data_IF_107685266552
#
_entry.id   IF_107685266552
#
_cell.length_a   1.000
_cell.length_b   1.000
_cell.length_c   1.000
_cell.angle_alpha   90.00
_cell.angle_beta   90.00
_cell.angle_gamma   90.00
#
_symmetry.space_group_name_H-M   'P 1'
#
loop_
_entity.id
_entity.type
_entity.pdbx_description
1 polymer ?
#
# COMPACT_ATOMS: atom_id res chain seq x y z
N UNK A 1 -20.53 33.19 -39.23
CA UNK A 1 -19.03 33.55 -38.18
C UNK A 1 -19.03 33.11 -37.32
N UNK A 2 -20.29 32.32 -36.42
CA UNK A 2 -20.28 32.71 -35.45
C UNK A 2 -19.53 31.17 -34.96
N UNK A 3 -19.55 29.87 -36.10
CA UNK A 3 -18.66 29.02 -35.83
C UNK A 3 -16.94 28.80 -36.11
N UNK A 4 -16.87 30.11 -36.68
CA UNK A 4 -16.00 29.88 -37.36
C UNK A 4 -14.09 30.26 -36.22
N UNK A 5 -15.02 31.59 -35.33
CA UNK A 5 -14.81 31.84 -33.68
C UNK A 5 -14.43 30.54 -32.65
N UNK A 6 -15.63 29.61 -32.73
CA UNK A 6 -16.16 28.32 -31.71
C UNK A 6 -14.82 27.48 -32.24
N UNK A 7 -14.58 26.89 -33.37
CA UNK A 7 -13.20 26.24 -33.60
C UNK A 7 -12.09 26.80 -33.71
N UNK A 8 -11.96 27.82 -33.73
CA UNK A 8 -10.53 28.34 -33.39
C UNK A 8 -10.35 28.18 -31.81
N UNK A 9 -11.37 28.26 -30.83
CA UNK A 9 -11.28 28.09 -29.70
C UNK A 9 -11.23 27.18 -29.01
N UNK A 10 -11.88 25.64 -29.67
CA UNK A 10 -11.72 24.68 -29.33
C UNK A 10 -9.80 23.96 -30.27
N UNK A 11 -9.56 24.60 -31.14
CA UNK A 11 -7.86 23.79 -31.50
C UNK A 11 -7.16 24.71 -30.60
N UNK A 12 -7.70 26.32 -29.68
CA UNK A 12 -6.62 26.86 -28.79
C UNK A 12 -6.72 25.76 -27.59
N UNK A 13 -7.61 25.66 -27.22
CA UNK A 13 -8.33 24.50 -26.31
C UNK A 13 -7.56 23.24 -26.34
N UNK A 14 -7.53 22.57 -27.33
CA UNK A 14 -6.90 21.28 -27.66
C UNK A 14 -5.86 21.45 -27.27
N UNK A 15 -4.63 22.59 -28.40
CA UNK A 15 -3.45 22.95 -28.24
C UNK A 15 -2.73 23.09 -27.06
N UNK A 16 -3.34 23.88 -25.75
CA UNK A 16 -3.23 23.87 -24.72
C UNK A 16 -3.32 22.56 -23.67
N UNK A 17 -4.30 21.73 -23.81
CA UNK A 17 -4.34 20.54 -23.12
C UNK A 17 -3.40 19.56 -23.78
N UNK A 18 -3.14 19.51 -24.88
CA UNK A 18 -1.83 18.59 -25.63
C UNK A 18 -0.45 18.81 -24.61
N UNK A 19 -0.51 20.30 -24.70
CA UNK A 19 0.51 20.95 -24.03
C UNK A 19 0.77 20.49 -22.65
N UNK A 20 -0.11 20.52 -21.57
CA UNK A 20 0.19 19.81 -20.08
C UNK A 20 -0.09 18.24 -20.57
N UNK A 21 -1.12 17.94 -21.23
CA UNK A 21 -0.69 16.23 -20.92
C UNK A 21 0.44 15.98 -21.59
N UNK A 22 1.20 16.67 -21.88
CA UNK A 22 3.04 16.13 -23.04
C UNK A 22 3.63 16.40 -21.80
N UNK A 23 3.56 17.50 -20.62
CA UNK A 23 4.24 18.17 -19.57
C UNK A 23 4.00 17.08 -18.72
N UNK A 24 3.04 16.47 -17.72
CA UNK A 24 2.59 15.09 -17.11
C UNK A 24 3.15 13.98 -17.47
N UNK A 25 2.89 13.81 -18.66
CA UNK A 25 3.99 12.68 -19.38
C UNK A 25 5.10 12.49 -19.17
N UNK A 26 6.32 13.59 -18.73
CA UNK A 26 7.63 13.70 -18.61
C UNK A 26 7.73 13.95 -16.92
N UNK A 27 7.14 14.08 -16.17
CA UNK A 27 6.95 14.32 -14.71
C UNK A 27 6.77 12.85 -14.38
N UNK A 28 5.16 12.62 -14.85
CA UNK A 28 5.05 11.04 -14.66
C UNK A 28 6.19 10.02 -15.28
N UNK A 29 7.03 9.78 -16.04
CA UNK A 29 7.61 9.00 -16.61
C UNK A 29 9.57 9.45 -16.10
N UNK A 30 9.61 10.38 -15.36
CA UNK A 30 10.55 11.00 -14.77
C UNK A 30 10.16 9.71 -12.53
N UNK A 31 9.06 10.64 -12.16
CA UNK A 31 8.47 9.85 -11.16
C UNK A 31 8.57 8.71 -11.03
N UNK A 32 8.25 7.38 -12.17
CA UNK A 32 8.12 5.89 -12.21
C UNK A 32 9.60 6.08 -12.64
N UNK A 33 10.41 6.31 -12.74
CA UNK A 33 11.76 5.76 -13.23
C UNK A 33 12.44 5.77 -11.54
N UNK A 34 12.58 6.71 -10.83
CA UNK A 34 12.60 7.11 -9.29
C UNK A 34 11.78 5.63 -8.94
N UNK A 35 10.50 5.82 -8.76
CA UNK A 35 10.04 4.48 -7.92
C UNK A 35 10.00 3.22 -7.91
N UNK A 36 10.25 2.78 -9.31
CA UNK A 36 11.18 1.56 -9.86
C UNK A 36 12.44 1.30 -9.39
N UNK A 37 13.44 2.26 -9.51
CA UNK A 37 14.56 1.76 -8.49
C UNK A 37 14.54 1.80 -7.40
N UNK A 38 13.73 2.52 -6.65
CA UNK A 38 13.34 2.53 -5.29
C UNK A 38 12.88 0.95 -4.92
N UNK A 39 11.98 0.42 -5.05
CA UNK A 39 11.31 -0.29 -5.71
C UNK A 39 11.98 -2.03 -5.53
N UNK A 40 12.77 -2.00 -7.09
CA UNK A 40 13.65 -3.23 -6.96
C UNK A 40 15.03 -2.88 -5.98
N UNK A 41 15.83 -1.96 -5.42
CA UNK A 41 16.89 -2.01 -4.64
C UNK A 41 16.34 -2.56 -2.88
N UNK A 42 15.59 -2.26 -2.76
CA UNK A 42 14.88 -2.61 -1.63
C UNK A 42 14.60 -4.30 -1.51
N UNK A 43 13.91 -4.78 -2.81
CA UNK A 43 13.74 -6.09 -2.83
C UNK A 43 14.78 -7.69 -2.14
N UNK A 44 16.03 -7.08 -2.82
CA UNK A 44 17.18 -8.11 -1.81
C UNK A 44 17.47 -8.15 -0.62
N UNK A 45 17.34 -7.20 -0.17
CA UNK A 45 17.61 -6.51 1.20
C UNK A 45 16.49 -7.33 2.37
N UNK A 46 15.32 -7.10 1.49
CA UNK A 46 14.09 -7.13 2.30
C UNK A 46 13.88 -8.94 2.46
N UNK A 47 14.14 -9.62 1.20
CA UNK A 47 14.38 -11.14 1.14
C UNK A 47 15.59 -11.51 2.28
N UNK A 48 16.63 -10.88 2.20
CA UNK A 48 17.84 -11.43 2.84
C UNK A 48 17.65 -11.20 4.44
N UNK A 49 17.03 -10.24 4.62
CA UNK A 49 16.34 -9.97 5.71
C UNK A 49 15.65 -10.69 6.54
N UNK A 50 14.54 -10.88 5.40
CA UNK A 50 13.28 -11.97 5.69
C UNK A 50 14.03 -13.43 6.09
N UNK A 51 15.00 -13.92 5.45
CA UNK A 51 15.68 -15.58 5.64
C UNK A 51 16.67 -15.25 6.90
N UNK A 52 17.24 -14.29 7.42
CA UNK A 52 17.73 -14.09 8.39
C UNK A 52 17.00 -14.47 9.57
N UNK A 53 15.65 -13.47 9.63
CA UNK A 53 15.18 -13.57 10.75
C UNK A 53 14.44 -14.82 11.12
N UNK A 54 13.69 -15.15 9.90
CA UNK A 54 13.47 -17.19 9.99
C UNK A 54 14.46 -17.87 10.91
N UNK A 55 15.84 -17.64 9.89
CA UNK A 55 16.56 -18.91 10.94
C UNK A 55 16.71 -18.55 12.61
N UNK A 56 17.33 -17.38 12.57
CA UNK A 56 16.78 -16.66 13.99
C UNK A 56 15.82 -17.37 14.75
N UNK A 57 14.48 -17.29 14.69
CA UNK A 57 13.57 -17.74 15.07
C UNK A 57 13.46 -19.16 15.10
N UNK A 58 13.64 -19.60 14.15
CA UNK A 58 13.78 -21.14 14.41
C UNK A 58 14.87 -21.63 15.30
N UNK A 59 16.25 -21.26 15.26
CA UNK A 59 17.03 -21.50 16.20
C UNK A 59 16.91 -21.09 17.77
N UNK A 60 15.92 -20.17 18.03
CA UNK A 60 15.05 -20.18 19.51
C UNK A 60 14.47 -20.84 20.19
N UNK A 61 14.54 -21.16 21.54
CA UNK A 61 13.20 -22.22 22.04
C UNK A 61 12.64 -21.21 22.57
N UNK A 62 11.41 -22.26 22.29
CA UNK A 62 9.73 -21.55 22.74
C UNK A 62 9.46 -20.28 23.42
N UNK A 63 10.13 -20.29 24.58
CA UNK A 63 9.53 -19.46 25.95
C UNK A 63 10.10 -17.73 25.22
N UNK A 64 11.64 -17.79 24.16
CA UNK A 64 11.97 -17.04 23.95
C UNK A 64 11.53 -16.15 22.82
N UNK A 65 10.41 -17.22 22.39
CA UNK A 65 9.57 -16.35 20.50
C UNK A 65 8.77 -15.19 20.93
N UNK A 66 9.46 -14.00 20.71
CA UNK A 66 8.92 -12.81 20.40
C UNK A 66 7.40 -12.67 20.42
N UNK A 67 6.91 -11.95 20.73
CA UNK A 67 4.91 -11.86 20.02
C UNK A 67 5.37 -11.35 18.32
N UNK A 68 6.14 -10.48 18.47
CA UNK A 68 6.18 -10.07 16.50
C UNK A 68 6.60 -11.62 15.43
N UNK A 69 6.89 -12.99 16.49
CA UNK A 69 6.72 -14.27 15.10
C UNK A 69 5.60 -14.95 15.97
N UNK A 70 4.69 -14.62 16.89
CA UNK A 70 3.81 -15.90 17.37
C UNK A 70 2.65 -14.68 17.77
N UNK A 71 1.49 -14.77 17.28
CA UNK A 71 0.52 -13.87 17.61
C UNK A 71 -0.14 -14.26 19.29
N UNK A 72 0.16 -13.50 20.08
CA UNK A 72 -0.46 -13.70 21.61
C UNK A 72 -1.81 -13.90 21.92
N UNK A 73 -2.55 -13.56 20.97
CA UNK A 73 -4.05 -14.36 21.16
C UNK A 73 -4.30 -14.52 19.54
N UNK A 74 -4.40 -15.81 19.00
CA UNK A 74 -4.80 -16.42 17.48
C UNK A 74 -5.94 -16.15 17.25
N UNK A 75 -6.89 -15.88 18.50
CA UNK A 75 -8.85 -15.76 18.51
C UNK A 75 -9.08 -14.31 17.83
N UNK A 76 -8.19 -13.35 17.93
CA UNK A 76 -8.53 -12.07 18.00
C UNK A 76 -8.16 -11.69 16.23
N UNK A 77 -8.98 -10.50 16.08
CA UNK A 77 -9.42 -10.36 14.63
C UNK A 77 -7.89 -9.86 14.07
N UNK A 78 -7.97 -9.93 12.56
CA UNK A 78 -6.69 -9.39 11.87
C UNK A 78 -6.90 -7.82 11.66
N UNK A 79 -5.74 -7.38 11.77
CA UNK A 79 -6.05 -5.58 11.31
C UNK A 79 -5.18 -5.45 9.79
N UNK A 80 -5.42 -4.85 9.31
CA UNK A 80 -5.19 -4.35 7.66
C UNK A 80 -5.19 -3.02 7.55
N UNK A 81 -3.77 -2.95 7.12
CA UNK A 81 -3.13 -1.47 6.63
C UNK A 81 -3.54 -1.72 5.05
N UNK A 82 -4.55 -0.71 4.89
CA UNK A 82 -4.78 -0.67 2.97
C UNK A 82 -4.58 0.34 2.36
N UNK A 83 -3.28 0.37 1.49
CA UNK A 83 -2.33 1.37 1.00
C UNK A 83 -3.40 1.79 -0.41
N UNK A 84 -3.41 2.95 -0.57
CA UNK A 84 -3.63 3.59 -1.98
C UNK A 84 -3.28 4.60 -2.27
N UNK A 85 -3.72 5.56 -3.70
CA UNK A 85 -2.92 7.07 -4.13
C UNK A 85 -3.78 7.68 -3.22
N UNK A 86 -2.91 8.81 -3.26
CA UNK A 86 -3.46 9.71 -2.83
C UNK A 86 -4.33 10.60 -4.17
N UNK A 87 -3.61 10.73 -5.30
CA UNK A 87 -4.00 11.08 -6.36
C UNK A 87 -5.11 10.75 -7.40
N UNK A 88 -5.87 10.89 -8.22
CA UNK A 88 -6.47 9.96 -9.57
C UNK A 88 -5.55 10.04 -10.58
N UNK A 89 -6.15 10.28 -12.13
CA UNK A 89 -5.11 9.57 -13.34
C UNK A 89 -5.06 8.43 -13.29
N UNK A 90 -5.10 7.65 -12.99
CA UNK A 90 -4.00 6.13 -13.09
C UNK A 90 -5.27 4.78 -13.14
N UNK A 91 -6.30 5.26 -13.51
CA UNK A 91 -6.66 4.28 -14.34
C UNK A 91 -7.72 3.20 -13.67
N UNK A 92 -7.43 1.72 -13.20
CA UNK A 92 -8.40 1.55 -12.27
C UNK A 92 -7.54 1.39 -11.56
N UNK A 93 -6.13 1.19 -11.01
CA UNK A 93 -5.34 1.23 -9.71
C UNK A 93 -5.64 1.35 -8.51
N UNK A 94 -6.57 2.10 -8.08
CA UNK A 94 -7.30 2.66 -6.98
C UNK A 94 -8.69 1.98 -6.66
N UNK A 95 -9.40 1.62 -7.46
CA UNK A 95 -10.75 1.14 -7.74
C UNK A 95 -10.30 -0.38 -7.58
N UNK A 96 -9.32 -1.17 -7.87
CA UNK A 96 -9.04 -2.65 -7.88
C UNK A 96 -8.32 -2.83 -6.54
N UNK A 97 -7.55 -1.70 -5.57
CA UNK A 97 -7.75 -2.23 -4.37
C UNK A 97 -8.71 -2.01 -3.76
N UNK A 98 -10.04 -1.57 -3.81
CA UNK A 98 -11.07 -1.35 -3.36
C UNK A 98 -11.89 -2.79 -3.55
N UNK A 99 -12.24 -3.15 -4.44
CA UNK A 99 -12.38 -4.56 -5.48
C UNK A 99 -11.64 -5.90 -4.81
N UNK A 100 -10.33 -5.89 -4.32
CA UNK A 100 -9.83 -6.63 -3.82
C UNK A 100 -9.97 -6.98 -2.52
N UNK A 101 -9.94 -5.89 -2.21
CA UNK A 101 -10.43 -5.89 -0.70
C UNK A 101 -11.62 -6.62 -0.48
N UNK A 102 -12.75 -6.28 -1.22
CA UNK A 102 -14.32 -6.58 -0.92
C UNK A 102 -14.43 -8.31 -1.16
N UNK A 103 -13.24 -8.77 -2.21
CA UNK A 103 -13.43 -10.01 -2.28
C UNK A 103 -13.22 -10.85 -1.69
N UNK A 104 -11.91 -10.55 -1.76
CA UNK A 104 -11.26 -11.49 -0.22
C UNK A 104 -11.36 -11.32 0.88
N UNK A 105 -12.48 -10.84 1.51
CA UNK A 105 -13.10 -10.77 2.73
C UNK A 105 -12.38 -10.12 4.19
N UNK A 106 -11.25 -9.33 2.84
CA UNK A 106 -10.25 -8.84 4.44
C UNK A 106 -10.69 -7.99 5.04
N UNK A 107 -12.00 -7.72 4.97
CA UNK A 107 -12.91 -6.26 5.90
C UNK A 107 -12.45 -7.03 7.29
N UNK A 108 -11.57 -6.15 8.07
CA UNK A 108 -11.32 -6.73 9.52
C UNK A 108 -11.86 -5.63 10.55
N UNK A 109 -12.14 -5.43 11.57
CA UNK A 109 -12.66 -5.19 12.23
C UNK A 109 -11.73 -3.70 12.90
N UNK A 110 -10.11 -3.70 12.47
CA UNK A 110 -9.40 -2.53 12.06
C UNK A 110 -8.52 -2.20 11.32
N UNK A 111 -9.37 -1.65 10.57
CA UNK A 111 -8.61 -1.30 9.14
C UNK A 111 -7.47 0.40 9.42
N UNK A 112 -6.75 0.44 8.81
CA UNK A 112 -5.74 1.24 8.90
C UNK A 112 -5.57 1.49 7.43
N UNK A 113 -6.06 3.03 7.08
CA UNK A 113 -6.47 3.56 5.63
C UNK A 113 -5.43 4.52 5.07
N UNK A 114 -4.21 4.32 4.17
CA UNK A 114 -3.17 4.69 3.77
C UNK A 114 -3.33 5.63 2.45
N UNK A 115 -3.31 6.96 2.21
CA UNK A 115 -3.91 7.31 0.96
C UNK A 115 -5.16 7.74 0.99
N UNK A 116 -5.36 9.24 0.60
CA UNK A 116 -7.12 9.61 -0.26
C UNK A 116 -7.61 8.94 -0.59
N UNK A 117 -7.61 7.94 -1.87
CA UNK A 117 -7.99 7.18 -2.42
C UNK A 117 -8.49 5.93 -1.39
N UNK A 118 -7.97 5.14 -0.78
CA UNK A 118 -7.94 4.41 0.61
C UNK A 118 -9.29 4.94 1.50
N UNK A 119 -8.99 5.97 2.06
CA UNK A 119 -9.96 6.35 2.73
C UNK A 119 -11.50 6.52 2.19
N UNK A 120 -11.34 7.34 0.98
CA UNK A 120 -12.55 7.37 0.30
C UNK A 120 -13.02 5.79 -0.40
N UNK A 121 -12.18 5.13 -0.21
CA UNK A 121 -12.58 3.18 -0.73
C UNK A 121 -13.58 3.18 0.70
N UNK A 122 -12.48 3.61 1.91
CA UNK A 122 -13.26 2.86 2.97
C UNK A 122 -14.28 3.56 3.52
N UNK A 123 -14.90 4.80 3.20
CA UNK A 123 -16.53 5.65 3.25
C UNK A 123 -17.04 4.68 2.33
N UNK A 124 -16.86 4.67 0.90
CA UNK A 124 -18.00 3.86 -0.31
C UNK A 124 -18.31 2.43 0.21
N UNK A 125 -17.31 1.50 1.04
CA UNK A 125 -17.49 0.25 1.19
C UNK A 125 -17.47 0.14 2.65
N UNK A 126 -18.10 1.10 3.32
CA UNK A 126 -18.09 0.95 4.97
C UNK A 126 -16.86 0.14 5.71
N UNK A 127 -15.63 0.25 5.44
CA UNK A 127 -14.67 -0.30 5.98
C UNK A 127 -14.50 0.13 7.49
N UNK A 128 -14.66 -0.50 8.47
CA UNK A 128 -14.64 0.08 9.77
C UNK A 128 -12.75 0.40 10.15
N UNK A 129 -12.65 1.73 9.88
CA UNK A 129 -11.51 2.62 9.88
C UNK A 129 -10.88 3.09 11.33
N UNK A 130 -10.15 2.87 11.87
CA UNK A 130 -9.33 3.45 13.02
C UNK A 130 -8.20 4.02 12.93
N UNK A 131 -7.48 4.23 11.90
CA UNK A 131 -6.80 5.63 11.32
C UNK A 131 -6.88 5.25 10.24
N UNK A 132 -6.31 7.20 10.10
CA UNK A 132 -6.20 7.61 8.65
C UNK A 132 -4.99 8.32 8.69
N UNK A 133 -4.33 8.29 7.32
CA UNK A 133 -3.14 8.96 6.82
C UNK A 133 -3.09 9.42 5.44
N UNK A 134 -2.91 10.84 5.14
CA UNK A 134 -3.11 11.35 3.87
C UNK A 134 -2.11 12.26 3.69
N UNK A 135 -1.73 12.56 1.88
CA UNK A 135 -1.06 13.20 1.65
C UNK A 135 0.17 13.23 1.83
N UNK A 136 0.70 11.88 2.35
CA UNK A 136 2.42 11.03 2.82
C UNK A 136 2.86 11.25 1.66
N UNK A 137 4.15 11.94 1.70
CA UNK A 137 5.18 12.10 0.80
C UNK A 137 5.38 10.81 -0.17
N UNK A 138 5.88 11.27 -1.44
CA UNK A 138 5.94 10.43 -2.42
C UNK A 138 7.59 9.54 -2.00
N UNK A 139 8.40 10.05 -1.25
CA UNK A 139 9.17 8.96 -0.42
C UNK A 139 9.03 8.49 0.91
N UNK A 140 8.77 7.07 1.02
CA UNK A 140 8.26 5.91 1.97
C UNK A 140 9.12 6.77 3.39
N UNK A 141 10.29 7.05 3.04
CA UNK A 141 11.50 7.66 4.43
C UNK A 141 10.67 9.07 5.24
N UNK A 142 10.03 9.54 4.36
CA UNK A 142 8.96 10.55 5.14
C UNK A 142 8.08 9.97 6.10
N UNK A 143 7.46 9.08 5.83
CA UNK A 143 6.29 8.52 6.64
C UNK A 143 6.70 8.21 7.96
N UNK A 144 5.28 8.01 8.34
CA UNK A 144 5.27 8.00 9.98
C UNK A 144 5.66 6.51 10.62
N UNK A 145 6.81 5.85 10.27
CA UNK A 145 6.76 4.45 9.87
C UNK A 145 7.01 4.10 11.39
N UNK A 146 7.64 5.35 12.38
CA UNK A 146 7.93 4.76 13.91
C UNK A 146 6.61 4.82 14.50
N UNK A 147 5.64 5.57 14.47
CA UNK A 147 4.35 5.90 14.60
C UNK A 147 3.43 4.60 14.33
N UNK A 148 3.36 3.79 13.00
CA UNK A 148 2.81 2.61 12.38
C UNK A 148 3.09 1.33 13.20
N UNK A 149 4.88 1.25 13.47
CA UNK A 149 4.99 0.36 13.61
C UNK A 149 4.99 0.00 14.99
N UNK A 150 4.85 1.44 15.77
CA UNK A 150 4.50 1.10 17.72
C UNK A 150 3.21 0.74 17.45
N UNK A 151 2.27 1.36 16.44
CA UNK A 151 1.09 0.98 16.85
C UNK A 151 0.33 -0.07 16.66
N UNK A 152 0.95 -0.94 15.60
CA UNK A 152 0.61 -2.43 14.96
C UNK A 152 1.34 -3.01 15.90
N UNK A 153 2.73 -3.39 16.04
CA UNK A 153 3.05 -3.83 17.35
C UNK A 153 2.78 -3.97 18.83
N UNK A 154 2.48 -2.82 19.45
CA UNK A 154 1.35 -2.87 20.31
C UNK A 154 0.32 -3.40 20.48
N UNK A 155 -0.54 -3.73 19.16
CA UNK A 155 -1.91 -4.57 19.19
C UNK A 155 -1.33 -5.24 19.24
N UNK A 156 -0.68 -6.10 18.39
CA UNK A 156 -0.49 -7.69 18.64
C UNK A 156 0.27 -7.80 19.90
N UNK A 157 1.11 -7.95 20.28
CA UNK A 157 1.84 -7.76 21.96
C UNK A 157 0.41 -7.78 22.66
N UNK A 158 -0.21 -6.94 22.67
CA UNK A 158 -1.09 -6.98 23.56
C UNK A 158 -2.51 -8.19 23.14
N UNK A 159 -2.76 -8.76 22.30
CA UNK A 159 -3.27 -9.68 22.10
C UNK A 159 -4.82 -9.11 21.41
N UNK A 160 -4.84 -7.50 21.14
CA UNK A 160 -6.05 -7.16 20.60
C UNK A 160 -6.04 -7.31 19.58
N UNK A 161 -5.17 -7.94 18.28
CA UNK A 161 -5.15 -8.61 16.99
C UNK A 161 -4.38 -9.94 16.97
N UNK A 162 -4.47 -10.69 16.42
CA UNK A 162 -3.69 -11.88 15.90
C UNK A 162 -3.01 -11.99 14.92
N UNK A 163 -3.11 -10.78 13.51
CA UNK A 163 -2.33 -10.28 13.01
C UNK A 163 -2.26 -9.25 12.57
N UNK A 164 -1.25 -8.87 11.70
CA UNK A 164 -1.79 -7.77 10.69
C UNK A 164 -1.19 -7.53 9.38
N UNK A 165 -1.83 -7.35 8.19
CA UNK A 165 -1.82 -7.70 6.88
C UNK A 165 -1.74 -6.02 5.95
N UNK A 166 -0.82 -6.35 5.21
CA UNK A 166 -0.89 -4.98 4.14
C UNK A 166 -1.30 -5.03 2.95
N UNK A 167 -2.34 -4.43 2.44
CA UNK A 167 -2.83 -4.27 1.16
C UNK A 167 -2.82 -3.39 0.41
N UNK A 168 -1.67 -3.58 -0.84
CA UNK A 168 -1.40 -2.77 -1.80
C UNK A 168 -0.90 -3.21 -3.00
N UNK A 169 -0.42 -2.20 -4.04
CA UNK A 169 -0.41 -2.82 -5.76
C UNK A 169 1.35 -2.91 -5.67
N UNK A 170 0.86 -4.53 -5.67
CA UNK A 170 2.57 -4.99 -5.78
C UNK A 170 2.87 -5.06 -7.60
N UNK A 171 4.21 -4.15 -7.62
CA UNK A 171 4.54 -3.81 -8.90
C UNK A 171 5.26 -4.80 -9.47
N UNK A 172 4.81 -5.64 -11.10
CA UNK A 172 5.36 -6.71 -11.59
C UNK A 172 5.93 -6.30 -12.39
N UNK A 173 5.27 -5.30 -13.66
CA UNK A 173 6.10 -4.76 -14.23
C UNK A 173 5.31 -3.08 -14.96
N UNK A 174 6.23 -1.99 -16.00
CA UNK A 174 5.34 -1.04 -15.85
C UNK A 174 3.88 -1.22 -16.30
N UNK A 175 3.39 -2.41 -17.35
CA UNK A 175 1.97 -2.90 -17.76
C UNK A 175 1.32 -3.43 -16.86
N UNK A 176 1.87 -4.04 -15.92
CA UNK A 176 1.12 -5.24 -14.84
C UNK A 176 1.47 -4.88 -13.31
N UNK A 177 0.10 -4.48 -13.20
CA UNK A 177 0.56 -4.45 -11.39
C UNK A 177 -1.22 -4.74 -11.19
N UNK A 178 -0.86 -5.54 -9.45
CA UNK A 178 -1.74 -5.96 -9.15
C UNK A 178 -1.90 -5.84 -7.56
N UNK A 179 -2.97 -5.90 -6.92
CA UNK A 179 -3.31 -5.88 -5.40
C UNK A 179 -2.95 -7.10 -4.94
N UNK A 180 -2.30 -6.91 -3.92
CA UNK A 180 -1.83 -8.37 -3.29
C UNK A 180 -1.91 -7.83 -1.44
N UNK A 181 -2.00 -8.84 -0.81
CA UNK A 181 -2.15 -8.88 0.54
C UNK A 181 -0.83 -9.86 1.45
N UNK A 182 0.27 -9.18 2.35
CA UNK A 182 1.23 -9.68 2.61
C UNK A 182 0.94 -9.47 4.05
N UNK A 183 0.94 -10.74 4.83
CA UNK A 183 1.50 -10.55 6.43
C UNK A 183 2.49 -9.73 6.85
N UNK A 184 2.47 -9.08 7.49
CA UNK A 184 3.41 -8.42 8.38
C UNK A 184 3.67 -8.74 9.66
N UNK A 185 2.71 -9.06 10.13
CA UNK A 185 2.74 -9.28 11.59
C UNK A 185 2.07 -10.82 12.05
N UNK A 186 2.11 -11.68 12.45
CA UNK A 186 3.27 -12.10 13.11
C UNK A 186 4.61 -12.42 11.79
N UNK A 187 6.12 -12.08 11.88
CA UNK A 187 6.73 -12.81 10.97
C UNK A 187 6.33 -14.10 10.77
N UNK A 188 5.83 -14.15 8.88
CA UNK A 188 5.97 -15.67 8.15
C UNK A 188 7.54 -16.17 8.26
N UNK A 189 7.85 -17.17 8.61
CA UNK A 189 8.84 -17.33 8.32
C UNK A 189 8.59 -18.39 6.87
N UNK A 190 9.26 -17.77 5.93
CA UNK A 190 8.96 -18.48 4.55
C UNK A 190 10.42 -19.18 5.08
N UNK A 191 9.97 -20.08 4.57
CA UNK A 191 11.07 -21.70 4.34
C UNK A 191 11.36 -21.32 3.15
N UNK A 192 12.63 -20.86 2.53
CA UNK A 192 12.81 -20.83 1.38
C UNK A 192 13.92 -22.40 0.78
N UNK A 193 12.83 -23.05 -0.02
CA UNK A 193 12.92 -24.07 -0.54
C UNK A 193 14.48 -23.80 -1.78
#
# INVERSE_FOLDING_TARGET
MAGLKEIRRRITSVRNTRQITRAMKLVSAAKLRKAQAAATSGRDYISRLGSVLGQVVEALPEEFISPLARATNPDAPRMTLIIAGDKGLCGAYNSNVGKFVQTSKLVTVHSILIGRKAIALGRLYKWNSWKTYEGLSENAIDWPIEELATLVTTELAEGRVSAVDVVYTKFVTALRQEPAVEQLLPIVISQTE
#
